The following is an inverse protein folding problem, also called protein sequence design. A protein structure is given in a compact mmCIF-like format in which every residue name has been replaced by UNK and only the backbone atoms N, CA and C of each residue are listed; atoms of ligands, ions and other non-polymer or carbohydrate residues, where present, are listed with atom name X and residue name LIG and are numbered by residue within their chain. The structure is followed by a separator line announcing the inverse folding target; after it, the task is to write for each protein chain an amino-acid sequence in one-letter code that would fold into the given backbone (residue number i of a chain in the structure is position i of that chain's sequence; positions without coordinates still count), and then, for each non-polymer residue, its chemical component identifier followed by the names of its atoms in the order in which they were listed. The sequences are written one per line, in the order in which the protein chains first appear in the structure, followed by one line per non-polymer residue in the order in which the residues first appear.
data_IF_463747368263
#
_entry.id   IF_463747368263
#
_cell.length_a   1.000
_cell.length_b   1.000
_cell.length_c   1.000
_cell.angle_alpha   90.00
_cell.angle_beta   90.00
_cell.angle_gamma   90.00
#
_symmetry.space_group_name_H-M   'P 1'
#
loop_
_entity.id
_entity.type
_entity.pdbx_description
1 polymer ?
#
# COMPACT_ATOMS: atom_id res chain seq x y z
N UNK A 1 -2.45 -13.52 7.92
CA UNK A 1 -1.64 -13.16 6.61
C UNK A 1 -0.69 -12.34 6.22
N UNK A 2 0.08 -12.70 5.79
CA UNK A 2 1.42 -11.79 5.32
C UNK A 2 1.39 -11.02 4.20
N UNK A 3 2.36 -10.84 2.93
CA UNK A 3 1.70 -9.42 1.97
C UNK A 3 1.16 -10.16 1.40
N UNK A 4 0.69 -9.37 0.45
CA UNK A 4 -0.21 -9.29 -0.75
C UNK A 4 0.65 -9.17 -2.21
N UNK A 5 1.34 -8.53 -2.28
CA UNK A 5 2.29 -8.10 -3.57
C UNK A 5 3.40 -7.43 -2.71
N UNK A 6 4.20 -8.02 -3.55
CA UNK A 6 5.81 -7.04 -3.38
C UNK A 6 6.64 -6.52 -5.26
N UNK A 7 7.71 -5.81 -5.40
CA UNK A 7 8.37 -5.49 -5.59
C UNK A 7 9.87 -5.53 -5.81
N UNK A 8 10.77 -5.38 -7.02
CA UNK A 8 11.89 -5.58 -7.03
C UNK A 8 12.73 -4.34 -6.11
N UNK A 9 11.92 -3.16 -6.27
CA UNK A 9 12.85 -1.96 -5.60
C UNK A 9 12.51 -1.67 -4.31
N UNK A 10 11.42 -2.72 -3.41
CA UNK A 10 11.32 -2.34 -2.36
C UNK A 10 11.73 -3.46 -0.90
N UNK A 11 11.49 -4.54 -1.97
CA UNK A 11 11.54 -5.92 -1.23
C UNK A 11 13.35 -6.78 -1.22
N UNK A 12 14.15 -6.37 -1.36
CA UNK A 12 15.55 -6.67 -1.90
C UNK A 12 15.27 -8.51 -1.16
N UNK A 13 14.90 -7.91 0.00
CA UNK A 13 15.63 -9.48 1.34
C UNK A 13 14.69 -10.67 0.54
N UNK A 14 13.48 -9.93 0.62
CA UNK A 14 12.31 -10.63 -0.03
C UNK A 14 12.36 -11.51 -1.21
N UNK A 15 12.95 -10.95 -1.91
CA UNK A 15 13.57 -11.72 -3.76
C UNK A 15 13.97 -12.53 -3.04
N UNK A 16 15.75 -11.90 -2.66
CA UNK A 16 16.80 -12.96 -2.18
C UNK A 16 16.12 -14.34 -1.55
N UNK A 17 15.33 -14.23 -0.65
CA UNK A 17 14.87 -14.88 -0.01
C UNK A 17 13.62 -16.31 -1.03
N UNK A 18 13.22 -15.52 -1.90
CA UNK A 18 12.51 -16.89 -2.99
C UNK A 18 13.14 -17.15 -3.93
N UNK A 19 14.51 -16.30 -4.40
CA UNK A 19 15.16 -16.69 -5.09
C UNK A 19 16.16 -18.16 -4.67
N UNK A 20 16.64 -18.17 -3.66
CA UNK A 20 17.34 -19.24 -2.55
C UNK A 20 16.41 -19.89 -2.24
N UNK A 21 15.26 -19.99 -1.90
CA UNK A 21 13.75 -21.35 -1.92
C UNK A 21 13.06 -21.48 -3.45
N UNK A 22 13.48 -21.04 -4.20
CA UNK A 22 13.06 -21.25 -5.68
C UNK A 22 11.81 -21.31 -5.85
N UNK A 23 10.99 -20.37 -4.65
CA UNK A 23 9.76 -19.98 -5.48
C UNK A 23 9.35 -19.39 -6.63
N UNK A 24 8.56 -19.38 -6.93
CA UNK A 24 8.01 -19.01 -8.07
C UNK A 24 7.25 -18.04 -7.81
N UNK A 25 7.42 -17.15 -8.37
CA UNK A 25 6.36 -15.49 -8.51
C UNK A 25 5.47 -15.26 -10.10
N UNK A 26 4.89 -14.80 -9.73
CA UNK A 26 4.32 -14.21 -11.02
C UNK A 26 3.80 -12.30 -11.05
N UNK A 27 3.88 -11.64 -12.58
CA UNK A 27 3.39 -10.60 -12.29
C UNK A 27 2.16 -10.12 -12.03
N UNK A 28 1.97 -9.55 -11.24
CA UNK A 28 0.62 -8.50 -10.20
C UNK A 28 0.04 -7.27 -10.70
N UNK A 29 -1.03 -6.77 -10.14
CA UNK A 29 -1.44 -5.39 -10.41
C UNK A 29 -1.89 -4.99 -8.93
N UNK A 30 -1.38 -3.76 -8.57
CA UNK A 30 -1.44 -3.10 -7.43
C UNK A 30 -2.37 -1.77 -7.85
N UNK A 31 -3.72 -2.07 -7.67
CA UNK A 31 -4.51 -1.30 -8.29
C UNK A 31 -5.61 -1.23 -7.17
N UNK A 32 -6.36 0.08 -7.47
CA UNK A 32 -7.29 0.59 -6.41
C UNK A 32 -8.15 0.94 -6.82
N UNK A 33 -9.28 0.79 -6.89
CA UNK A 33 -11.00 1.12 -7.47
C UNK A 33 -12.12 1.93 -6.36
N UNK A 34 -12.84 2.79 -7.10
CA UNK A 34 -13.76 3.08 -5.58
C UNK A 34 -14.67 3.50 -6.76
N UNK A 35 -15.99 2.71 -6.12
CA UNK A 35 -16.91 2.94 -6.43
C UNK A 35 -18.30 3.81 -5.07
N UNK A 36 -18.35 5.08 -5.39
CA UNK A 36 -19.30 5.62 -3.91
C UNK A 36 -20.83 4.94 -4.49
N UNK A 37 -21.40 4.76 -3.33
CA UNK A 37 -22.90 4.51 -3.59
C UNK A 37 -23.94 5.40 -3.67
N UNK A 38 -24.59 5.44 -4.57
CA UNK A 38 -25.96 6.46 -4.43
C UNK A 38 -25.27 8.15 -5.09
N UNK A 39 -23.22 7.79 -5.80
CA UNK A 39 -23.19 8.97 -6.59
C UNK A 39 -22.68 8.40 -7.74
N UNK A 40 -22.28 9.22 -8.85
CA UNK A 40 -21.66 8.87 -10.27
C UNK A 40 -19.98 8.55 -9.63
N UNK A 41 -19.78 8.52 -8.65
CA UNK A 41 -18.02 8.50 -8.24
C UNK A 41 -17.40 7.10 -8.23
N UNK A 42 -17.25 6.87 -9.66
CA UNK A 42 -16.44 5.35 -10.36
C UNK A 42 -15.47 6.03 -10.79
N UNK A 43 -14.25 4.84 -10.53
CA UNK A 43 -12.74 5.22 -10.89
C UNK A 43 -12.18 4.02 -10.66
N UNK A 44 -11.09 3.71 -11.27
CA UNK A 44 -9.75 2.93 -10.86
C UNK A 44 -8.48 3.12 -11.15
N UNK A 45 -7.46 3.27 -10.13
CA UNK A 45 -6.53 4.07 -10.12
C UNK A 45 -5.27 3.67 -11.61
N UNK A 46 -5.89 2.58 -12.57
CA UNK A 46 -4.97 2.43 -13.62
C UNK A 46 -4.64 3.38 -14.34
N UNK A 47 -4.02 4.66 -14.09
CA UNK A 47 -3.80 5.20 -14.96
C UNK A 47 -4.82 6.11 -15.52
N UNK A 48 -4.66 7.10 -16.70
CA UNK A 48 -5.72 8.13 -17.36
C UNK A 48 -6.81 7.39 -17.49
N UNK A 49 -6.80 6.35 -18.15
CA UNK A 49 -8.02 5.04 -18.98
C UNK A 49 -9.19 4.71 -18.03
N UNK A 50 -8.21 4.28 -16.28
CA UNK A 50 -9.05 3.93 -15.14
C UNK A 50 -9.88 4.94 -14.30
N UNK A 51 -9.03 5.81 -14.46
CA UNK A 51 -9.91 7.31 -14.22
C UNK A 51 -10.82 7.76 -14.51
N UNK A 52 -10.43 7.94 -15.57
CA UNK A 52 -11.72 7.99 -17.27
C UNK A 52 -12.55 6.67 -17.61
N UNK A 53 -12.73 5.70 -16.83
CA UNK A 53 -13.12 5.08 -17.42
C UNK A 53 -14.98 4.88 -17.54
N UNK A 54 -15.64 5.46 -16.61
CA UNK A 54 -16.20 6.83 -16.61
C UNK A 54 -16.58 7.75 -17.58
N UNK A 55 -17.00 7.75 -18.76
CA UNK A 55 -16.99 9.09 -19.49
C UNK A 55 -17.47 10.07 -18.87
N UNK A 56 -18.85 10.25 -17.97
CA UNK A 56 -19.28 11.07 -17.15
C UNK A 56 -18.73 12.14 -16.54
N UNK A 57 -17.06 11.30 -15.81
CA UNK A 57 -16.52 12.11 -14.81
C UNK A 57 -15.85 13.13 -15.93
N UNK A 58 -15.14 13.14 -17.08
CA UNK A 58 -15.05 14.37 -17.53
C UNK A 58 -15.83 15.59 -17.65
N UNK A 59 -16.98 15.52 -17.43
CA UNK A 59 -17.75 16.64 -17.09
C UNK A 59 -18.66 16.96 -15.84
N UNK A 60 -18.12 16.03 -14.81
CA UNK A 60 -17.92 16.36 -13.39
C UNK A 60 -17.01 17.09 -13.03
N UNK A 61 -17.15 18.48 -12.26
CA UNK A 61 -16.47 19.32 -12.09
C UNK A 61 -16.11 19.07 -10.71
N UNK A 62 -16.40 18.23 -9.69
CA UNK A 62 -16.38 17.71 -8.46
C UNK A 62 -15.11 16.63 -8.66
N UNK A 63 -15.27 15.90 -9.33
CA UNK A 63 -14.39 14.73 -9.93
C UNK A 63 -13.09 15.23 -10.37
N UNK A 64 -13.21 16.14 -11.20
CA UNK A 64 -12.77 17.25 -12.10
C UNK A 64 -11.15 17.33 -10.72
N UNK A 65 -12.00 18.30 -9.90
CA UNK A 65 -11.21 19.19 -8.83
C UNK A 65 -10.19 18.27 -7.89
N UNK A 66 -11.05 17.11 -7.63
CA UNK A 66 -10.56 15.46 -6.85
C UNK A 66 -9.39 15.22 -7.54
N UNK A 67 -9.59 14.77 -9.06
CA UNK A 67 -8.16 14.52 -9.72
C UNK A 67 -6.98 15.43 -9.94
N UNK A 68 -7.24 16.52 -10.20
CA UNK A 68 -6.19 17.56 -9.74
C UNK A 68 -5.61 17.88 -8.44
N UNK A 69 -6.28 17.51 -7.46
CA UNK A 69 -6.15 17.27 -5.79
C UNK A 69 -5.12 16.16 -5.71
N UNK A 70 -5.17 15.00 -6.26
CA UNK A 70 -4.68 13.83 -6.32
C UNK A 70 -3.07 14.26 -6.60
N UNK A 71 -3.53 14.88 -7.82
CA UNK A 71 -1.68 15.44 -8.55
C UNK A 71 -0.96 16.32 -7.81
N UNK A 72 -1.88 17.65 -7.51
CA UNK A 72 -1.24 18.35 -6.33
C UNK A 72 -0.83 17.46 -5.32
N UNK A 73 -1.90 16.80 -4.25
CA UNK A 73 -1.16 15.77 -3.00
C UNK A 73 0.25 15.09 -3.43
N UNK A 74 0.11 14.24 -4.38
CA UNK A 74 1.10 13.14 -4.80
C UNK A 74 2.49 14.04 -5.02
N UNK A 75 2.49 15.05 -6.04
CA UNK A 75 3.89 16.15 -6.24
C UNK A 75 4.59 16.64 -4.78
N UNK A 76 3.58 17.23 -4.34
CA UNK A 76 3.79 17.86 -2.62
C UNK A 76 4.54 16.66 -1.75
N UNK A 77 4.19 15.79 -1.62
CA UNK A 77 3.65 14.78 -0.55
C UNK A 77 5.46 14.00 -1.08
N UNK A 78 5.34 13.91 -2.21
CA UNK A 78 6.69 13.17 -2.70
C UNK A 78 7.78 13.88 -2.27
N UNK A 79 8.02 15.25 -2.48
CA UNK A 79 9.27 15.97 -2.19
C UNK A 79 9.44 16.41 -0.50
N UNK A 80 8.48 15.78 0.10
CA UNK A 80 8.52 16.37 1.68
C UNK A 80 9.50 15.24 2.59
N UNK A 81 10.32 15.81 2.82
CA UNK A 81 11.52 15.53 3.95
C UNK A 81 11.60 16.07 5.37
N UNK A 82 11.33 16.69 5.58
CA UNK A 82 10.75 17.04 7.00
C UNK A 82 9.63 17.43 7.62
N UNK A 83 8.98 16.37 8.71
CA UNK A 83 7.66 15.97 9.33
C UNK A 83 7.91 16.19 10.45
N UNK A 84 7.22 17.03 11.33
CA UNK A 84 6.53 17.37 12.78
C UNK A 84 6.35 15.10 13.05
N UNK A 85 6.90 14.94 14.24
CA UNK A 85 6.63 13.51 14.72
C UNK A 85 5.16 13.52 15.40
N UNK A 86 4.41 14.44 15.56
CA UNK A 86 3.33 14.66 16.36
C UNK A 86 1.77 14.72 15.45
N UNK A 87 2.48 15.27 14.09
CA UNK A 87 1.53 15.21 12.80
C UNK A 87 0.69 14.13 12.67
N UNK A 88 -0.46 13.88 12.57
CA UNK A 88 -1.45 12.84 11.79
C UNK A 88 -1.44 13.32 10.70
N UNK A 89 -2.29 12.66 9.83
CA UNK A 89 -2.76 12.45 8.75
C UNK A 89 -3.53 13.58 8.31
N UNK A 90 -4.70 13.27 9.20
CA UNK A 90 -6.04 14.52 9.47
C UNK A 90 -5.66 15.81 9.61
N UNK A 91 -4.56 16.09 10.74
CA UNK A 91 -3.79 17.55 11.18
C UNK A 91 -3.47 17.85 9.73
N UNK A 92 -2.85 17.17 9.03
CA UNK A 92 -2.44 17.68 7.91
C UNK A 92 -3.11 17.69 6.57
N UNK A 93 -4.28 16.87 6.30
CA UNK A 93 -5.06 17.33 5.75
C UNK A 93 -5.76 18.51 5.73
N UNK A 94 -6.25 18.82 7.15
CA UNK A 94 -7.25 20.00 7.94
C UNK A 94 -6.64 21.66 7.13
N UNK A 95 -5.23 21.37 7.55
CA UNK A 95 -4.18 22.52 7.08
C UNK A 95 -4.24 22.46 5.39
N UNK A 96 -4.29 22.03 4.96
CA UNK A 96 -4.21 21.61 3.05
C UNK A 96 -5.30 21.73 2.35
N UNK A 97 -5.94 23.21 1.18
CA UNK A 97 -6.32 23.15 1.03
C UNK A 97 -7.03 22.08 -0.32
N UNK A 98 -7.81 20.92 0.01
CA UNK A 98 -8.17 20.31 -1.26
C UNK A 98 -9.65 19.99 -0.38
N UNK A 99 -9.78 19.00 -1.88
CA UNK A 99 -11.38 18.79 -1.57
C UNK A 99 -11.31 18.02 -1.01
N UNK A 100 -13.10 17.61 -0.39
CA UNK A 100 -13.83 16.37 0.43
C UNK A 100 -13.55 15.33 -0.42
N UNK A 101 -13.54 15.48 -1.79
CA UNK A 101 -13.74 14.24 -2.49
C UNK A 101 -12.64 13.41 -2.92
N UNK A 102 -11.56 14.78 -2.92
CA UNK A 102 -10.34 13.94 -2.63
C UNK A 102 -9.91 12.87 -1.36
N UNK A 103 -10.20 13.65 -0.19
CA UNK A 103 -9.92 13.02 1.29
C UNK A 103 -10.34 12.16 0.98
N UNK A 104 -12.02 11.96 1.20
CA UNK A 104 -13.10 10.74 1.60
C UNK A 104 -13.03 9.64 0.46
N UNK A 105 -13.18 9.90 -1.02
CA UNK A 105 -13.33 8.90 -1.80
C UNK A 105 -11.96 8.57 -2.47
N UNK A 106 -11.07 9.23 -2.28
CA UNK A 106 -9.50 8.59 -2.75
C UNK A 106 -8.70 8.63 -1.40
N UNK A 107 -8.16 9.21 -0.44
CA UNK A 107 -6.97 9.23 -0.27
C UNK A 107 -7.28 8.34 1.42
N UNK A 108 -8.70 8.77 2.11
CA UNK A 108 -8.44 7.89 3.51
C UNK A 108 -9.55 6.21 2.65
N UNK A 109 -10.16 6.43 1.58
CA UNK A 109 -10.35 5.17 1.35
C UNK A 109 -8.65 4.07 1.25
N UNK A 110 -8.19 4.81 0.07
CA UNK A 110 -7.28 3.84 -0.51
C UNK A 110 -6.14 3.54 1.52
N UNK A 111 -5.78 4.89 1.89
CA UNK A 111 -5.49 4.34 3.52
C UNK A 111 -6.26 3.14 4.20
N UNK A 112 -6.96 3.03 4.16
CA UNK A 112 -7.87 2.44 5.11
C UNK A 112 -7.80 0.79 4.11
N UNK A 113 -7.67 0.98 2.75
CA UNK A 113 -7.45 -0.46 2.30
C UNK A 113 -6.85 -1.23 2.46
N UNK A 114 -5.55 -0.13 2.32
CA UNK A 114 -3.58 -0.53 3.06
C UNK A 114 -3.76 -1.18 3.89
N UNK A 115 -4.21 -0.81 4.96
CA UNK A 115 -3.73 -1.09 6.02
C UNK A 115 -5.07 -2.05 7.06
N UNK A 116 -6.12 -2.09 5.90
CA UNK A 116 -7.20 -2.60 6.88
C UNK A 116 -7.98 -2.08 8.04
N UNK A 117 -8.14 -1.11 8.08
CA UNK A 117 -7.98 -0.34 8.90
C UNK A 117 -9.68 0.61 9.00
N UNK A 118 -10.43 1.10 9.47
CA UNK A 118 -11.64 2.40 9.50
C UNK A 118 -10.99 3.25 9.51
N UNK A 119 -11.73 4.24 8.88
CA UNK A 119 -11.35 6.30 7.93
C UNK A 119 -10.84 6.66 8.90
N UNK A 120 -11.73 6.56 10.55
CA UNK A 120 -11.12 7.47 11.66
C UNK A 120 -9.35 7.13 11.94
N UNK A 121 -9.38 5.88 11.87
CA UNK A 121 -8.07 5.24 12.49
C UNK A 121 -7.30 5.71 11.21
N UNK A 122 -7.37 5.75 10.16
CA UNK A 122 -6.83 6.10 8.75
C UNK A 122 -6.07 7.68 8.98
N UNK A 123 -7.09 8.44 9.34
CA UNK A 123 -6.98 10.15 9.67
C UNK A 123 -6.11 10.53 11.03
N UNK A 124 -6.27 9.39 11.86
CA UNK A 124 -5.01 9.35 13.08
C UNK A 124 -3.98 9.16 13.04
N UNK A 125 -3.34 7.87 11.86
CA UNK A 125 -2.24 7.67 11.39
C UNK A 125 -1.31 8.71 11.19
N UNK A 126 0.00 8.51 11.90
CA UNK A 126 1.18 9.64 12.17
C UNK A 126 1.65 10.32 10.74
N UNK A 127 1.64 11.26 10.47
CA UNK A 127 1.83 11.21 8.98
C UNK A 127 3.37 11.08 8.25
N UNK A 128 4.63 10.98 9.36
CA UNK A 128 5.58 11.04 8.93
C UNK A 128 5.65 9.14 8.51
N UNK A 129 4.52 8.06 9.22
CA UNK A 129 4.69 7.15 8.25
C UNK A 129 3.94 6.70 7.19
N UNK A 130 3.04 7.53 7.17
CA UNK A 130 2.29 7.62 5.85
C UNK A 130 2.75 7.88 4.56
N UNK A 131 3.76 9.18 4.52
CA UNK A 131 4.89 9.33 3.73
C UNK A 131 5.84 8.94 3.16
N UNK A 132 6.59 8.15 4.51
CA UNK A 132 7.84 7.31 4.33
C UNK A 132 7.56 5.88 3.34
N UNK A 133 6.06 5.09 3.77
CA UNK A 133 5.44 4.43 3.05
C UNK A 133 5.28 4.01 1.70
N UNK A 134 4.28 5.48 1.52
CA UNK A 134 3.93 5.77 -0.21
C UNK A 134 5.67 6.35 -0.68
N UNK A 135 6.20 7.00 0.05
CA UNK A 135 7.75 7.17 -0.66
C UNK A 135 8.40 5.87 -1.07
N UNK A 136 8.96 5.13 -0.27
CA UNK A 136 9.39 3.60 -0.49
C UNK A 136 8.97 3.06 -1.55
N UNK A 137 7.43 3.06 -1.20
CA UNK A 137 6.92 2.16 -2.74
C UNK A 137 6.39 2.92 -3.77
N UNK A 138 6.75 3.77 -4.21
CA UNK A 138 6.43 4.71 -4.84
C UNK A 138 5.39 4.97 -5.63
N UNK A 139 3.90 5.15 -4.63
CA UNK A 139 3.24 5.01 -4.55
C UNK A 139 2.60 6.53 -4.87
N UNK A 140 3.17 7.60 -5.00
CA UNK A 140 3.06 9.06 -4.98
C UNK A 140 3.45 9.28 -6.74
N UNK A 141 4.55 7.99 -7.20
CA UNK A 141 4.66 8.47 -8.62
C UNK A 141 3.68 8.46 -9.28
N UNK A 142 3.18 9.48 -10.47
CA UNK A 142 1.96 8.84 -11.54
C UNK A 142 2.63 8.60 -12.81
N UNK A 143 4.10 8.39 -12.98
CA UNK A 143 4.64 7.43 -14.35
C UNK A 143 5.52 6.89 -13.73
N UNK A 144 5.91 5.63 -14.08
CA UNK A 144 7.06 4.63 -13.69
C UNK A 144 7.20 3.90 -12.69
N UNK A 145 5.88 3.32 -12.08
CA UNK A 145 5.62 2.57 -10.93
C UNK A 145 6.27 1.21 -10.96
N UNK A 146 6.56 0.78 -10.20
CA UNK A 146 7.28 -0.35 -9.52
C UNK A 146 6.56 -1.33 -10.43
N UNK A 147 6.67 -2.51 -10.97
CA UNK A 147 6.28 -3.57 -11.36
C UNK A 147 5.85 -4.19 -9.96
N UNK A 148 4.66 -4.95 -9.98
CA UNK A 148 4.32 -5.46 -8.92
C UNK A 148 4.17 -7.48 -9.28
N UNK A 149 4.31 -7.92 -7.92
CA UNK A 149 4.69 -9.08 -8.04
C UNK A 149 3.84 -9.86 -6.94
N UNK A 150 3.26 -11.20 -6.94
CA UNK A 150 2.89 -12.24 -5.92
C UNK A 150 3.26 -13.51 -6.36
N UNK A 151 3.35 -14.31 -5.19
CA UNK A 151 3.82 -15.35 -5.11
C UNK A 151 2.62 -16.10 -6.04
N UNK A 152 3.00 -17.53 -6.91
CA UNK A 152 2.37 -18.02 -7.69
C UNK A 152 1.97 -19.35 -7.17
N UNK A 153 0.57 -19.68 -7.35
CA UNK A 153 -0.68 -20.68 -6.36
C UNK A 153 -0.53 -20.36 -4.99
N UNK A 154 -0.20 -18.84 -4.70
CA UNK A 154 -0.71 -18.32 -3.09
C UNK A 154 0.18 -18.76 -2.24
N UNK A 155 0.39 -17.53 -1.44
CA UNK A 155 1.36 -17.55 -0.09
C UNK A 155 1.75 -19.15 0.46
N UNK A 156 0.40 -20.02 0.77
CA UNK A 156 0.54 -21.08 0.86
C UNK A 156 1.49 -22.32 0.76
N UNK A 157 1.79 -21.99 -0.66
CA UNK A 157 2.89 -22.76 -1.40
C UNK A 157 4.26 -22.44 -0.82
N UNK A 158 4.70 -21.06 -0.52
CA UNK A 158 6.04 -21.34 -0.13
C UNK A 158 6.10 -21.29 0.63
N UNK A 159 5.22 -21.51 2.05
CA UNK A 159 5.07 -21.99 3.03
C UNK A 159 5.41 -23.05 3.65
N UNK A 160 4.83 -23.94 2.92
CA UNK A 160 4.70 -25.45 3.08
C UNK A 160 6.37 -25.83 2.23
N UNK A 161 6.40 -24.91 1.43
CA UNK A 161 8.06 -25.47 0.51
C UNK A 161 8.96 -25.38 1.66
N UNK A 162 9.13 -23.93 2.18
CA UNK A 162 10.13 -24.11 3.50
C UNK A 162 9.90 -25.20 4.40
N UNK A 163 8.71 -25.36 5.36
CA UNK A 163 8.33 -26.08 6.15
C UNK A 163 9.07 -27.33 5.67
N UNK A 164 9.04 -27.77 4.53
CA UNK A 164 9.65 -29.26 4.09
C UNK A 164 10.74 -29.12 4.31
N UNK A 165 12.04 -27.98 4.14
CA UNK A 165 13.34 -28.25 4.23
C UNK A 165 13.87 -27.88 5.53
N UNK A 166 12.89 -27.63 6.64
CA UNK A 166 13.07 -27.71 8.06
C UNK A 166 13.30 -28.85 8.91
N UNK A 167 14.35 -29.32 9.08
CA UNK A 167 14.58 -30.52 10.08
C UNK A 167 13.95 -30.30 11.47
N UNK A 168 13.56 -29.62 12.08
CA UNK A 168 13.29 -28.97 13.28
C UNK A 168 11.96 -29.56 13.63
N UNK A 169 11.29 -28.99 14.78
CA UNK A 169 9.89 -29.36 15.33
C UNK A 169 8.69 -28.01 14.53
N UNK A 170 7.90 -28.82 14.44
CA UNK A 170 7.04 -27.90 13.76
C UNK A 170 5.91 -27.43 14.88
N UNK A 171 5.61 -25.89 15.47
CA UNK A 171 4.75 -25.95 16.49
C UNK A 171 3.60 -25.09 15.77
N UNK A 172 2.95 -25.27 15.98
CA UNK A 172 1.03 -24.35 16.03
C UNK A 172 0.32 -23.94 16.58
N UNK A 173 -0.51 -23.05 16.61
CA UNK A 173 -0.35 -22.07 18.06
C UNK A 173 0.36 -22.14 18.95
N UNK A 174 1.26 -21.87 18.61
CA UNK A 174 2.19 -21.88 19.58
C UNK A 174 2.95 -20.20 19.82
N UNK A 175 2.05 -18.96 20.38
CA UNK A 175 2.98 -17.78 19.95
C UNK A 175 3.87 -17.50 21.06
N UNK A 176 4.81 -17.29 19.72
CA UNK A 176 6.62 -16.24 20.88
C UNK A 176 6.27 -15.09 21.30
N UNK A 177 6.84 -15.22 22.62
CA UNK A 177 6.64 -14.26 23.74
C UNK A 177 8.30 -13.67 23.71
N UNK A 178 8.89 -14.16 23.41
CA UNK A 178 10.58 -13.68 23.47
C UNK A 178 11.52 -14.56 22.46
N UNK A 179 12.45 -13.39 21.81
CA UNK A 179 13.29 -13.87 20.95
C UNK A 179 14.50 -13.59 21.90
N UNK A 180 15.35 -14.62 22.32
CA UNK A 180 16.84 -14.09 22.69
C UNK A 180 17.98 -14.33 21.62
N UNK A 181 18.76 -13.15 20.79
CA UNK A 181 20.35 -13.87 20.29
C UNK A 181 21.25 -13.97 21.25
N UNK A 182 22.31 -15.10 20.89
CA UNK A 182 22.92 -15.55 21.16
C UNK A 182 24.03 -15.86 20.89
N UNK A 183 25.53 -15.58 21.09
CA UNK A 183 26.35 -15.89 20.13
C UNK A 183 26.61 -16.33 19.06
N UNK A 184 25.90 -17.89 19.50
CA UNK A 184 25.78 -19.58 19.19
C UNK A 184 24.69 -19.34 18.72
N UNK A 185 23.64 -18.70 18.20
CA UNK A 185 22.36 -19.23 17.59
C UNK A 185 21.26 -17.77 18.38
N UNK A 186 20.25 -18.38 18.20
CA UNK A 186 18.76 -17.98 18.79
C UNK A 186 18.37 -18.93 19.59
N UNK A 187 17.33 -18.41 20.86
CA UNK A 187 16.68 -18.86 21.36
C UNK A 187 15.45 -18.21 21.45
#
# INVERSE_FOLDING_TARGET
IGFIVFNYATYPNLINFFEENNIAIEKSDMSFSVSVEKSSFEYCGRGLNGIFSNKTNLFNLRFLKMFFDIIKFYKKCDNIKKIDQETTLGDYLRKENLSKEFINFHLIPMVSAIWSMPPSAASQMPLRFFLKFFQNHGLFKLKNRPQWYTISNRSRTYVQNIISKISGEHFRNYPIKKIKTKTTGID
#
